data_IF_102231602185
#
_entry.id   IF_102231602185
#
_cell.length_a   1.000
_cell.length_b   1.000
_cell.length_c   1.000
_cell.angle_alpha   90.00
_cell.angle_beta   90.00
_cell.angle_gamma   90.00
#
_symmetry.space_group_name_H-M   'P 1'
#
loop_
_entity.id
_entity.type
_entity.pdbx_description
1 polymer ?
#
# COMPACT_ATOMS: atom_id res chain seq x y z
N UNK A 1 -32.03 6.55 -6.93
CA UNK A 1 -32.61 6.58 -7.77
C UNK A 1 -32.48 7.86 -7.88
N UNK A 2 -32.61 8.90 -8.83
CA UNK A 2 -32.48 10.10 -9.04
C UNK A 2 -33.54 11.14 -9.11
N UNK A 3 -33.24 11.88 -8.09
CA UNK A 3 -34.83 12.90 -7.78
C UNK A 3 -34.33 14.03 -7.94
N UNK A 4 -35.41 15.19 -7.72
CA UNK A 4 -35.39 16.60 -8.56
C UNK A 4 -34.02 17.54 -7.26
N UNK A 5 -34.01 16.64 -6.25
CA UNK A 5 -33.47 17.11 -4.71
C UNK A 5 -31.66 16.47 -4.73
N UNK A 6 -31.36 15.40 -5.51
CA UNK A 6 -30.46 14.54 -5.37
C UNK A 6 -30.61 12.94 -5.43
N UNK A 7 -30.69 12.43 -4.86
CA UNK A 7 -30.40 10.63 -4.66
C UNK A 7 -31.39 10.24 -3.96
N UNK A 8 -32.33 9.47 -4.24
CA UNK A 8 -32.92 8.28 -3.31
C UNK A 8 -32.15 6.92 -2.92
N UNK A 9 -31.39 6.71 -1.69
CA UNK A 9 -31.24 5.69 -1.29
C UNK A 9 -32.15 4.40 -0.87
N UNK A 10 -32.58 2.84 -1.61
CA UNK A 10 -33.07 2.60 -0.76
C UNK A 10 -33.00 1.22 -0.38
N UNK A 11 -32.44 0.42 0.35
CA UNK A 11 -32.34 -0.86 1.41
C UNK A 11 -33.00 -1.68 2.93
N UNK A 12 -33.98 -2.56 2.47
CA UNK A 12 -34.45 -3.02 3.14
C UNK A 12 -35.87 -2.48 3.23
N UNK A 13 -36.21 -1.69 2.76
CA UNK A 13 -37.70 -1.12 2.61
C UNK A 13 -37.93 0.31 2.96
N UNK A 14 -36.44 0.42 3.56
CA UNK A 14 -36.22 1.96 3.93
C UNK A 14 -35.90 2.78 2.63
N UNK A 15 -36.20 4.18 2.64
CA UNK A 15 -36.06 5.10 1.68
C UNK A 15 -35.31 6.39 2.67
N UNK A 16 -34.48 6.79 2.08
CA UNK A 16 -33.49 8.21 2.71
C UNK A 16 -33.08 8.67 1.18
N UNK A 17 -33.60 10.28 1.42
CA UNK A 17 -32.76 11.21 0.23
C UNK A 17 -31.61 11.59 0.43
N UNK A 18 -30.48 11.82 -0.54
CA UNK A 18 -29.42 12.71 -0.54
C UNK A 18 -28.96 13.40 -1.15
N UNK A 19 -28.83 14.41 -0.57
CA UNK A 19 -27.97 15.54 -1.62
C UNK A 19 -26.84 15.45 -2.49
N UNK A 20 -25.66 14.28 -2.30
CA UNK A 20 -24.43 14.32 -2.57
C UNK A 20 -24.24 12.81 -2.00
N UNK A 21 -23.48 12.44 -2.94
CA UNK A 21 -23.09 10.78 -3.22
C UNK A 21 -21.21 11.09 -3.35
N UNK A 22 -20.89 10.82 -2.49
CA UNK A 22 -19.39 11.21 -2.88
C UNK A 22 -18.67 9.49 -2.87
N UNK A 23 -17.84 9.78 -4.10
CA UNK A 23 -16.97 8.40 -4.44
C UNK A 23 -15.74 8.80 -3.71
N UNK A 24 -15.25 8.13 -2.96
CA UNK A 24 -13.75 8.03 -1.85
C UNK A 24 -13.38 6.57 -2.19
N UNK A 25 -13.93 5.70 -3.47
CA UNK A 25 -12.70 5.20 -3.69
C UNK A 25 -11.95 5.66 -4.17
N UNK A 26 -10.51 4.80 -3.75
CA UNK A 26 -8.92 4.82 -4.10
C UNK A 26 -9.16 4.13 -5.54
N UNK A 27 -8.12 4.60 -6.39
CA UNK A 27 -7.83 3.69 -7.64
C UNK A 27 -6.76 2.76 -7.10
N UNK A 28 -6.64 1.56 -7.81
CA UNK A 28 -5.83 0.60 -7.64
C UNK A 28 -4.53 1.11 -7.71
N UNK A 29 -3.24 0.81 -6.28
CA UNK A 29 -2.04 1.14 -6.28
C UNK A 29 -1.42 0.39 -7.61
N UNK A 30 -1.32 0.26 -8.70
CA UNK A 30 -0.57 0.58 -9.61
C UNK A 30 0.37 1.13 -9.47
N UNK A 31 1.81 0.62 -10.31
CA UNK A 31 2.96 1.08 -9.70
C UNK A 31 3.34 1.70 -11.41
N UNK A 32 2.62 1.66 -12.08
CA UNK A 32 2.59 1.80 -13.83
C UNK A 32 2.26 3.35 -13.90
N UNK A 33 1.23 3.87 -12.77
CA UNK A 33 0.71 5.33 -12.91
C UNK A 33 1.58 6.11 -12.08
N UNK A 34 2.25 5.67 -11.24
CA UNK A 34 3.24 6.76 -10.76
C UNK A 34 4.90 7.13 -12.04
N UNK A 35 4.54 8.02 -12.22
CA UNK A 35 5.27 8.99 -13.25
C UNK A 35 6.41 9.72 -13.16
N UNK A 36 6.43 9.74 -11.85
CA UNK A 36 7.52 11.20 -11.01
C UNK A 36 8.73 9.71 -9.98
N UNK A 37 9.85 10.64 -10.35
CA UNK A 37 10.92 9.98 -9.40
C UNK A 37 10.88 9.97 -8.17
N UNK A 38 11.08 9.06 -7.00
CA UNK A 38 12.28 8.31 -7.92
C UNK A 38 11.77 6.96 -8.18
N UNK A 39 10.63 6.64 -8.09
CA UNK A 39 9.93 5.25 -8.17
C UNK A 39 9.84 4.91 -9.88
N UNK A 40 9.69 5.54 -10.58
CA UNK A 40 10.04 4.83 -12.34
C UNK A 40 11.44 4.31 -12.71
N UNK A 41 12.64 5.13 -11.86
CA UNK A 41 13.82 4.75 -11.80
C UNK A 41 14.33 3.33 -10.89
N UNK A 42 13.71 3.30 -10.11
CA UNK A 42 13.73 2.04 -9.29
C UNK A 42 13.12 0.32 -10.05
N UNK A 43 12.06 1.16 -10.47
CA UNK A 43 11.42 -0.22 -11.27
C UNK A 43 12.00 -0.48 -12.43
N UNK A 44 12.70 0.53 -13.32
CA UNK A 44 13.57 0.33 -14.95
C UNK A 44 15.10 -0.33 -14.38
N UNK A 45 15.01 0.06 -13.16
CA UNK A 45 16.63 -0.49 -12.65
C UNK A 45 16.67 -1.85 -12.10
N UNK A 46 15.28 -2.34 -12.43
CA UNK A 46 14.61 -3.81 -11.59
C UNK A 46 14.61 -3.89 -10.11
N UNK A 47 15.34 -2.76 -9.06
CA UNK A 47 14.97 -2.68 -7.77
C UNK A 47 13.31 -2.80 -7.01
N UNK A 48 12.80 -2.58 -7.78
CA UNK A 48 10.46 -3.08 -7.66
C UNK A 48 10.15 -3.67 -8.92
N UNK A 49 9.58 -5.06 -7.84
CA UNK A 49 8.90 -5.52 -8.60
C UNK A 49 7.27 -5.70 -8.37
N UNK A 50 6.20 -5.32 -9.28
CA UNK A 50 5.02 -5.85 -8.96
C UNK A 50 4.61 -6.56 -8.14
N UNK A 51 3.56 -6.57 -7.69
CA UNK A 51 2.82 -7.85 -7.05
C UNK A 51 2.12 -8.68 -8.13
N UNK A 52 1.58 -7.96 -9.14
CA UNK A 52 1.04 -8.08 -10.44
C UNK A 52 1.03 -6.96 -11.43
N UNK A 53 0.85 -7.11 -12.43
CA UNK A 53 0.27 -5.64 -13.43
C UNK A 53 -0.21 -4.46 -12.94
N UNK A 54 -1.48 -4.73 -12.00
CA UNK A 54 -2.33 -3.77 -12.10
C UNK A 54 -2.10 -3.63 -10.15
N UNK A 55 -1.41 -3.93 -9.63
CA UNK A 55 -0.82 -4.20 -7.99
C UNK A 55 0.43 -3.27 -7.55
N UNK A 56 0.52 -3.28 -5.84
CA UNK A 56 1.53 -2.78 -5.52
C UNK A 56 2.83 -3.53 -5.68
N UNK A 57 4.04 -2.73 -4.98
CA UNK A 57 4.96 -3.50 -5.01
C UNK A 57 5.08 -4.38 -4.00
N UNK A 58 5.99 -5.71 -4.75
CA UNK A 58 6.38 -6.67 -3.43
C UNK A 58 7.11 -6.11 -2.60
N UNK A 59 6.89 -6.90 -1.27
CA UNK A 59 7.43 -6.38 -0.05
C UNK A 59 7.62 -7.85 0.42
N UNK A 60 8.78 -7.73 1.31
CA UNK A 60 9.06 -8.48 2.72
C UNK A 60 7.65 -8.09 3.68
N UNK A 61 7.42 -8.64 4.77
CA UNK A 61 6.28 -8.86 5.80
C UNK A 61 6.90 -7.27 6.73
N UNK A 62 7.66 -6.56 6.35
CA UNK A 62 8.67 -5.98 7.51
C UNK A 62 9.05 -4.54 6.37
N UNK A 63 8.28 -4.49 5.20
CA UNK A 63 8.51 -3.76 4.05
C UNK A 63 9.56 -3.57 3.26
N UNK A 64 10.71 -3.96 3.41
CA UNK A 64 11.45 -4.45 2.78
C UNK A 64 11.23 -5.29 1.10
N UNK A 65 11.90 -4.04 0.19
CA UNK A 65 11.12 -4.20 -1.01
C UNK A 65 11.86 -5.41 -1.47
N UNK A 66 11.31 -6.66 -2.86
CA UNK A 66 11.80 -7.32 -3.63
C UNK A 66 12.22 -7.07 -5.03
N UNK A 67 13.34 -7.04 -5.60
CA UNK A 67 13.67 -6.69 -7.01
C UNK A 67 12.76 -7.90 -7.90
N UNK A 68 13.44 -7.91 -9.23
CA UNK A 68 12.36 -8.83 -10.45
C UNK A 68 12.45 -10.19 -10.14
N UNK A 69 13.90 -10.53 -9.57
CA UNK A 69 14.05 -11.81 -9.36
C UNK A 69 13.05 -12.48 -8.24
N UNK A 70 12.47 -11.54 -7.36
CA UNK A 70 12.08 -11.81 -6.09
C UNK A 70 12.91 -11.93 -5.14
N UNK A 71 13.96 -11.34 -4.97
CA UNK A 71 14.98 -11.37 -3.96
C UNK A 71 14.89 -9.94 -3.09
N UNK A 72 14.77 -9.57 -1.34
CA UNK A 72 14.89 -8.69 -0.68
C UNK A 72 16.00 -7.46 -1.44
N UNK A 73 15.99 -6.86 -1.58
CA UNK A 73 16.81 -5.36 -1.80
C UNK A 73 17.05 -5.08 -0.80
N UNK A 74 18.46 -4.83 0.23
CA UNK A 74 19.56 -4.57 1.02
C UNK A 74 19.10 -3.18 0.66
N UNK A 75 18.05 -2.44 2.30
CA UNK A 75 18.71 -1.36 2.28
C UNK A 75 17.22 -0.46 1.92
N UNK A 76 17.30 -1.32 1.17
CA UNK A 76 15.58 -0.45 0.11
C UNK A 76 14.01 -0.97 0.61
N UNK A 77 13.50 0.05 1.22
CA UNK A 77 11.74 -0.07 1.81
C UNK A 77 10.89 0.63 1.59
N UNK A 78 9.60 -0.23 1.08
CA UNK A 78 8.58 0.89 0.91
C UNK A 78 7.36 0.36 1.72
N UNK A 79 6.67 1.77 2.47
CA UNK A 79 5.67 2.01 3.40
C UNK A 79 4.46 2.73 2.58
N UNK A 80 3.57 2.40 3.12
CA UNK A 80 2.22 3.00 2.68
C UNK A 80 0.91 2.09 1.84
N UNK A 81 0.25 2.72 0.90
CA UNK A 81 -0.47 2.13 0.05
C UNK A 81 0.36 1.35 -1.47
N UNK A 82 1.44 2.15 -1.15
CA UNK A 82 1.98 1.05 -2.25
C UNK A 82 2.82 -0.20 -2.14
N UNK A 83 3.12 -0.15 -0.65
CA UNK A 83 3.46 -2.03 0.08
C UNK A 83 2.24 -2.61 0.13
N UNK A 84 1.10 -2.52 -0.65
CA UNK A 84 -0.33 -2.98 0.18
C UNK A 84 -0.14 -4.63 0.52
N UNK A 85 -0.40 -4.17 2.10
CA UNK A 85 -0.94 -5.64 2.56
C UNK A 85 0.53 -6.18 3.40
N UNK A 86 1.85 -5.68 3.88
CA UNK A 86 2.71 -5.71 4.53
C UNK A 86 3.16 -4.77 5.61
N UNK A 87 3.26 -3.35 5.78
CA UNK A 87 3.64 -2.64 6.46
C UNK A 87 2.44 -1.76 7.08
N UNK A 88 1.30 -1.37 5.98
CA UNK A 88 -0.06 -0.23 6.66
C UNK A 88 -1.19 -1.04 5.69
N UNK A 89 -1.98 -1.45 6.35
CA UNK A 89 -3.22 -1.92 6.03
C UNK A 89 -3.83 -0.54 4.75
N UNK A 90 -4.45 -0.94 3.99
CA UNK A 90 -4.58 -0.29 2.87
C UNK A 90 -6.17 0.59 3.16
N UNK A 91 -6.94 -0.07 4.21
CA UNK A 91 -8.43 0.25 4.13
C UNK A 91 -8.97 0.34 5.76
N UNK A 92 -8.06 0.14 6.88
CA UNK A 92 -8.00 -0.46 7.96
C UNK A 92 -6.97 0.35 9.50
N UNK A 93 -7.72 1.24 9.79
CA UNK A 93 -6.60 1.67 10.99
C UNK A 93 -5.97 0.59 11.78
N UNK A 94 -6.76 0.06 12.19
CA UNK A 94 -6.80 -1.09 12.67
C UNK A 94 -5.58 -2.03 12.79
N UNK A 95 -5.32 -2.22 11.20
CA UNK A 95 -4.26 -2.67 10.90
C UNK A 95 -2.75 -1.96 10.15
N UNK A 96 -3.62 -0.67 10.59
CA UNK A 96 -1.90 0.06 10.64
C UNK A 96 -1.46 0.04 12.00
N UNK A 97 -1.48 -0.41 13.00
CA UNK A 97 -1.41 -0.12 14.56
C UNK A 97 -1.46 -1.60 14.98
N UNK A 98 -1.64 -2.40 14.48
CA UNK A 98 -1.29 -3.99 14.81
C UNK A 98 -0.04 -4.27 14.48
N UNK A 99 0.03 -6.07 13.91
CA UNK A 99 1.20 -6.89 13.76
C UNK A 99 1.90 -5.91 12.83
N UNK A 100 1.36 -5.57 11.71
CA UNK A 100 2.30 -4.75 11.02
C UNK A 100 3.40 -3.81 11.35
N UNK A 101 2.81 -3.06 12.31
CA UNK A 101 3.91 -2.02 12.82
C UNK A 101 4.79 -2.62 13.54
N UNK A 102 4.54 -4.01 14.11
CA UNK A 102 5.61 -4.44 15.00
C UNK A 102 6.63 -5.39 14.03
N UNK A 103 6.45 -6.09 13.05
CA UNK A 103 7.01 -6.22 12.09
C UNK A 103 7.62 -5.57 11.55
N UNK A 104 7.33 -3.95 11.29
CA UNK A 104 8.65 -3.17 10.48
C UNK A 104 9.33 -2.97 11.59
N UNK A 105 8.77 -2.67 12.91
CA UNK A 105 10.10 -1.69 14.15
C UNK A 105 10.91 -3.26 14.22
N UNK A 106 11.05 -4.64 14.49
CA UNK A 106 11.25 -5.57 14.46
C UNK A 106 12.31 -5.81 13.75
N UNK A 107 12.02 -4.97 12.21
CA UNK A 107 12.80 -5.72 10.64
C UNK A 107 13.90 -4.38 10.81
N UNK A 108 13.00 -2.94 11.37
CA UNK A 108 14.59 -2.01 11.20
C UNK A 108 15.28 -2.21 12.02
N UNK A 109 15.41 -2.56 13.87
CA UNK A 109 16.07 -3.32 14.58
C UNK A 109 17.42 -4.33 13.85
N UNK A 110 16.55 -5.29 13.53
CA UNK A 110 17.36 -5.78 12.97
C UNK A 110 18.57 -5.57 11.91
N UNK A 111 18.06 -5.11 10.95
CA UNK A 111 18.44 -4.08 9.84
C UNK A 111 20.18 -3.63 10.56
N UNK A 112 19.51 -2.68 11.49
CA UNK A 112 20.25 -1.95 12.35
C UNK A 112 21.51 -2.59 13.04
N UNK A 113 20.84 -3.82 13.67
CA UNK A 113 21.91 -4.65 14.23
C UNK A 113 23.22 -5.65 12.83
N UNK A 114 22.51 -5.24 11.99
CA UNK A 114 23.36 -6.12 10.48
C UNK A 114 24.26 -5.55 9.99
N UNK A 115 23.48 -4.26 10.23
CA UNK A 115 24.44 -2.91 9.48
C UNK A 115 25.73 -2.41 10.25
N UNK A 116 25.91 -2.97 11.93
CA UNK A 116 26.93 -2.76 12.78
C UNK A 116 28.05 -3.37 12.35
N UNK A 117 29.41 -3.50 12.05
CA UNK A 117 30.97 -4.22 11.92
C UNK A 117 31.02 -4.82 13.17
N UNK A 118 31.31 -5.91 12.94
CA UNK A 118 31.65 -6.41 13.97
C UNK A 118 32.88 -5.77 14.62
N UNK A 119 32.74 -5.99 16.02
CA UNK A 119 33.64 -5.24 17.38
C UNK A 119 34.62 -6.29 17.67
#
# INVERSE_FOLDING_TARGET
IETSQGWMLSVGGQQVEVSIIIDAVLPAPALSNIKVPPLPGLITNGLIAAVSDDLAAATEPDGTLRDQSGSPVSGLCLLGRLALGSVTAVDSLHDCFGHSADRWADGVVARLRNARPAE
#
